data_IF_881650753190
#
_entry.id   IF_881650753190
#
_cell.length_a   1.000
_cell.length_b   1.000
_cell.length_c   1.000
_cell.angle_alpha   90.00
_cell.angle_beta   90.00
_cell.angle_gamma   90.00
#
_symmetry.space_group_name_H-M   'P 1'
#
loop_
_entity.id
_entity.type
_entity.pdbx_description
1 polymer ?
#
# COMPACT_ATOMS: atom_id res chain seq x y z
N UNK A 1 -7.76 -6.18 -16.81
CA UNK A 1 -7.92 -4.60 -16.30
C UNK A 1 -6.87 -4.95 -14.80
N UNK A 2 -7.62 -5.53 -14.10
CA UNK A 2 -7.07 -5.54 -12.44
C UNK A 2 -5.71 -6.10 -12.27
N UNK A 3 -5.77 -8.07 -13.61
CA UNK A 3 -4.36 -8.07 -13.32
C UNK A 3 -2.90 -7.50 -14.35
N UNK A 4 -3.65 -6.59 -15.15
CA UNK A 4 -3.19 -5.33 -15.80
C UNK A 4 -2.34 -4.41 -14.21
N UNK A 5 -3.20 -4.01 -14.16
CA UNK A 5 -2.58 -3.52 -12.82
C UNK A 5 -1.80 -4.10 -11.70
N UNK A 6 -2.13 -5.04 -11.34
CA UNK A 6 -1.43 -5.42 -10.55
C UNK A 6 0.15 -6.05 -11.31
N UNK A 7 0.17 -6.31 -12.58
CA UNK A 7 1.43 -6.41 -13.24
C UNK A 7 2.19 -5.35 -13.22
N UNK A 8 1.63 -4.20 -13.03
CA UNK A 8 2.39 -3.02 -12.94
C UNK A 8 2.99 -2.82 -11.80
N UNK A 9 2.28 -3.34 -10.72
CA UNK A 9 2.63 -2.75 -9.15
C UNK A 9 3.66 -3.78 -9.07
N UNK A 10 3.93 -5.06 -9.13
CA UNK A 10 4.95 -5.98 -9.28
C UNK A 10 5.60 -5.16 -9.97
N UNK A 11 6.20 -4.40 -10.70
CA UNK A 11 7.17 -3.71 -11.65
C UNK A 11 7.75 -2.79 -11.17
N UNK A 12 6.57 -2.13 -10.56
CA UNK A 12 7.14 -0.55 -9.81
C UNK A 12 8.16 -1.13 -8.51
N UNK A 13 7.04 -1.99 -7.70
CA UNK A 13 8.02 -2.63 -6.27
C UNK A 13 8.85 -3.04 -6.42
N UNK A 14 9.35 -3.92 -7.33
CA UNK A 14 10.57 -4.51 -7.99
C UNK A 14 11.92 -3.53 -8.42
N UNK A 15 11.10 -2.32 -9.53
CA UNK A 15 12.50 -1.67 -9.64
C UNK A 15 12.17 -0.67 -8.27
N UNK A 16 11.42 -0.39 -7.72
CA UNK A 16 11.81 0.35 -6.52
C UNK A 16 12.96 -0.14 -5.39
N UNK A 17 12.80 -1.60 -5.02
CA UNK A 17 13.69 -2.35 -4.68
C UNK A 17 15.10 -2.35 -4.64
N UNK A 18 15.13 -2.92 -6.35
CA UNK A 18 16.46 -2.59 -6.94
C UNK A 18 17.15 -1.46 -7.08
N UNK A 19 16.07 -0.56 -7.21
CA UNK A 19 16.85 0.90 -6.87
C UNK A 19 17.13 1.40 -5.85
N UNK A 20 16.99 1.07 -4.84
CA UNK A 20 16.99 1.23 -2.87
C UNK A 20 16.62 2.21 -2.70
N UNK A 21 14.85 2.37 -3.60
CA UNK A 21 14.20 3.35 -2.48
C UNK A 21 13.46 3.11 -1.50
N UNK A 22 13.79 1.74 -0.71
CA UNK A 22 13.50 1.94 0.92
C UNK A 22 14.26 1.58 1.14
N UNK A 23 15.71 1.57 1.06
CA UNK A 23 16.87 1.12 1.73
C UNK A 23 16.66 2.64 3.43
N UNK A 24 16.05 3.79 3.36
CA UNK A 24 16.18 4.27 4.43
C UNK A 24 14.85 3.93 4.99
N UNK A 25 14.52 3.12 5.17
CA UNK A 25 12.64 3.22 5.83
C UNK A 25 13.05 1.66 6.47
N UNK A 26 13.81 0.31 5.63
CA UNK A 26 14.10 -1.31 5.96
C UNK A 26 14.93 -1.28 7.28
N UNK A 27 14.49 -1.56 8.49
CA UNK A 27 15.31 -2.21 9.73
C UNK A 27 15.44 -3.54 9.57
N UNK A 28 16.66 -4.03 9.16
CA UNK A 28 16.60 -5.51 9.12
C UNK A 28 16.55 -6.24 10.37
N UNK A 29 15.76 -7.25 10.55
CA UNK A 29 15.59 -8.28 11.19
C UNK A 29 16.04 -9.50 11.12
N UNK A 30 16.79 -9.64 12.12
CA UNK A 30 17.57 -11.46 12.47
C UNK A 30 16.85 -12.54 12.94
N UNK A 31 16.65 -13.30 12.26
CA UNK A 31 15.02 -15.03 12.66
C UNK A 31 16.62 -15.72 12.63
N UNK A 32 16.29 -16.05 13.72
CA UNK A 32 16.50 -17.64 14.29
C UNK A 32 15.91 -18.59 13.38
N UNK A 33 16.69 -19.31 12.57
CA UNK A 33 15.96 -20.80 11.52
C UNK A 33 16.89 -21.78 12.55
N UNK A 34 16.37 -22.95 11.97
CA UNK A 34 17.13 -24.01 12.33
C UNK A 34 18.14 -24.21 11.30
N UNK A 35 18.32 -23.76 10.75
CA UNK A 35 19.88 -23.36 9.97
C UNK A 35 20.83 -22.46 10.42
N UNK A 36 20.46 -21.91 11.00
CA UNK A 36 20.96 -20.80 11.59
C UNK A 36 20.54 -19.59 11.43
N UNK A 37 20.97 -18.16 11.78
CA UNK A 37 20.62 -16.97 11.68
C UNK A 37 20.19 -16.36 10.07
N UNK A 38 19.72 -15.68 10.04
CA UNK A 38 18.70 -15.34 8.92
C UNK A 38 18.84 -13.45 9.19
N UNK A 39 19.35 -12.73 8.22
CA UNK A 39 19.25 -11.77 8.35
C UNK A 39 17.98 -11.07 6.95
N UNK A 40 16.38 -10.73 7.32
CA UNK A 40 15.90 -10.24 6.54
C UNK A 40 15.87 -8.72 6.76
N UNK A 41 16.09 -8.56 5.45
CA UNK A 41 16.60 -6.74 4.86
C UNK A 41 15.47 -6.55 3.30
N UNK A 42 14.83 -7.52 2.95
CA UNK A 42 14.35 -7.25 1.48
C UNK A 42 12.55 -7.65 1.75
N UNK A 43 11.79 -7.28 1.37
CA UNK A 43 11.06 -7.48 0.72
C UNK A 43 10.64 -8.90 0.26
N UNK A 44 10.54 -9.63 0.26
CA UNK A 44 9.95 -11.25 -0.54
C UNK A 44 9.48 -11.08 -1.44
N UNK A 45 8.17 -10.29 -1.78
CA UNK A 45 7.16 -10.17 -2.76
C UNK A 45 7.56 -10.16 -3.73
N UNK A 46 8.28 -8.80 -3.91
CA UNK A 46 8.53 -8.51 -5.33
C UNK A 46 9.74 -9.56 -6.03
N UNK A 47 10.18 -9.69 -5.12
CA UNK A 47 11.88 -10.79 -5.63
C UNK A 47 10.91 -12.43 -6.06
N UNK A 48 10.17 -12.68 -5.11
CA UNK A 48 9.37 -14.02 -5.73
C UNK A 48 7.99 -13.76 -6.77
N UNK A 49 7.47 -12.76 -6.89
CA UNK A 49 6.83 -12.53 -8.07
C UNK A 49 6.82 -13.11 -9.41
N UNK A 50 5.97 -13.52 -10.13
CA UNK A 50 6.08 -14.82 -10.96
C UNK A 50 5.00 -14.01 -11.78
N UNK A 51 5.15 -12.93 -12.81
CA UNK A 51 4.61 -12.10 -13.77
C UNK A 51 3.60 -13.06 -14.77
N UNK A 52 4.68 -13.45 -15.24
CA UNK A 52 4.31 -14.54 -16.10
C UNK A 52 2.84 -15.52 -16.00
N UNK A 53 2.81 -15.69 -14.78
CA UNK A 53 1.74 -16.88 -14.14
C UNK A 53 0.44 -15.97 -13.94
N UNK A 54 0.63 -15.07 -13.69
CA UNK A 54 -0.51 -14.09 -13.15
C UNK A 54 -1.92 -13.98 -14.56
N UNK A 55 -1.96 -13.95 -15.61
CA UNK A 55 -2.67 -14.09 -16.37
C UNK A 55 -3.65 -15.68 -16.86
N UNK A 56 -2.75 -16.69 -15.29
CA UNK A 56 -3.40 -18.33 -15.48
C UNK A 56 -3.86 -18.29 -14.18
N UNK A 57 -4.06 -17.73 -12.97
CA UNK A 57 -4.54 -17.59 -12.04
C UNK A 57 -6.13 -17.80 -11.57
N UNK A 58 -6.13 -18.78 -10.91
CA UNK A 58 -7.80 -19.17 -10.79
C UNK A 58 -8.31 -18.27 -9.66
N UNK A 59 -9.62 -17.53 -10.20
CA UNK A 59 -10.30 -16.35 -8.92
C UNK A 59 -10.09 -17.34 -7.70
N UNK A 60 -10.09 -16.64 -7.27
CA UNK A 60 -10.22 -17.29 -5.37
C UNK A 60 -11.22 -17.09 -4.75
N UNK A 61 -12.75 -16.07 -5.27
CA UNK A 61 -13.80 -16.30 -4.15
C UNK A 61 -14.55 -17.23 -4.59
N UNK A 62 -14.92 -16.62 -5.90
CA UNK A 62 -15.82 -17.55 -7.61
C UNK A 62 -15.36 -17.84 -8.45
N UNK A 63 -15.86 -18.87 -8.85
CA UNK A 63 -15.85 -19.83 -10.17
C UNK A 63 -15.65 -18.57 -11.23
N UNK A 64 -16.56 -17.68 -11.17
CA UNK A 64 -16.54 -16.69 -12.51
C UNK A 64 -16.49 -15.50 -12.05
N UNK A 65 -15.97 -15.07 -10.86
CA UNK A 65 -14.87 -13.99 -10.28
C UNK A 65 -13.52 -13.36 -10.95
N UNK A 66 -13.08 -12.68 -10.82
CA UNK A 66 -11.83 -11.57 -11.31
C UNK A 66 -10.69 -11.46 -10.30
N UNK A 67 -11.15 -11.62 -9.35
CA UNK A 67 -10.10 -11.45 -7.65
C UNK A 67 -9.04 -12.73 -8.20
N UNK A 68 -7.80 -12.66 -7.95
CA UNK A 68 -7.15 -13.49 -7.84
C UNK A 68 -5.68 -13.28 -6.79
N UNK A 69 -5.28 -14.12 -6.62
CA UNK A 69 -4.24 -14.18 -5.42
C UNK A 69 -3.13 -13.10 -6.20
N UNK A 70 -3.05 -12.47 -7.62
CA UNK A 70 -1.89 -11.45 -7.60
C UNK A 70 -2.93 -10.12 -8.11
N UNK A 71 -3.55 -9.95 -7.75
CA UNK A 71 -4.83 -8.71 -7.79
C UNK A 71 -5.14 -8.68 -6.55
N UNK A 72 -5.13 -9.20 -5.50
CA UNK A 72 -5.21 -8.74 -4.08
C UNK A 72 -4.44 -9.00 -3.32
N UNK A 73 -3.99 -7.69 -1.97
CA UNK A 73 -2.83 -8.20 -1.31
C UNK A 73 -2.22 -9.48 -0.60
N UNK A 74 -1.19 -9.32 -0.62
CA UNK A 74 -1.11 -10.37 -0.21
C UNK A 74 -0.42 -10.41 1.63
N UNK A 75 -0.50 -11.56 2.65
CA UNK A 75 -0.68 -11.37 4.04
C UNK A 75 1.17 -11.53 4.36
N UNK A 76 1.33 -10.85 4.60
CA UNK A 76 2.68 -10.65 5.03
C UNK A 76 2.96 -10.17 6.21
N UNK A 77 4.30 -10.93 7.17
CA UNK A 77 4.45 -10.70 8.48
C UNK A 77 5.07 -9.37 8.25
N UNK A 78 5.22 -8.37 8.99
CA UNK A 78 5.71 -6.82 9.22
C UNK A 78 5.50 -6.00 10.35
N UNK A 79 6.17 -4.71 10.72
CA UNK A 79 5.95 -3.93 11.67
C UNK A 79 5.88 -2.82 11.04
N UNK A 80 5.46 -1.54 11.36
CA UNK A 80 6.38 -0.24 10.93
C UNK A 80 6.37 0.63 12.47
N UNK A 81 6.90 1.67 12.42
CA UNK A 81 7.19 2.82 13.57
C UNK A 81 7.14 4.10 13.13
N UNK A 82 6.71 5.06 13.89
CA UNK A 82 6.77 5.91 13.12
C UNK A 82 6.92 7.35 14.63
N UNK A 83 7.50 8.52 14.89
CA UNK A 83 7.55 9.22 15.46
C UNK A 83 6.28 10.50 15.38
N UNK A 84 5.36 10.67 15.85
CA UNK A 84 4.41 11.88 15.92
C UNK A 84 4.94 12.58 16.82
N UNK A 85 4.81 14.27 16.54
CA UNK A 85 5.00 15.30 17.67
C UNK A 85 4.20 16.48 17.00
N UNK A 86 4.29 17.37 17.68
CA UNK A 86 3.55 18.80 17.15
C UNK A 86 4.66 19.41 16.27
N UNK A 87 4.44 20.15 15.46
CA UNK A 87 5.65 20.66 14.51
C UNK A 87 6.25 21.84 15.15
N UNK A 88 5.74 22.43 15.88
CA UNK A 88 6.40 23.43 17.16
C UNK A 88 7.64 22.56 18.45
N UNK A 89 7.67 21.55 18.33
CA UNK A 89 7.76 21.40 19.50
C UNK A 89 9.15 20.30 18.50
N UNK A 90 9.13 19.80 17.23
CA UNK A 90 9.71 19.41 16.14
C UNK A 90 10.96 20.52 15.89
N UNK A 91 10.40 21.54 16.02
CA UNK A 91 11.38 22.82 15.45
C UNK A 91 12.05 23.33 16.73
N UNK A 92 11.53 23.29 17.93
CA UNK A 92 11.96 23.86 19.24
C UNK A 92 13.19 22.86 19.80
N UNK A 93 13.01 21.23 19.26
CA UNK A 93 14.15 20.44 19.51
C UNK A 93 14.98 20.48 18.43
N UNK A 94 15.02 20.66 17.46
CA UNK A 94 16.03 20.47 16.29
C UNK A 94 15.71 19.39 15.30
N UNK A 95 14.71 18.42 15.24
CA UNK A 95 14.45 17.46 15.07
C UNK A 95 13.91 17.59 13.48
N UNK A 96 14.41 16.88 12.53
CA UNK A 96 13.96 16.77 11.43
C UNK A 96 12.87 16.44 10.96
N UNK A 97 12.04 17.45 10.97
CA UNK A 97 10.86 17.00 9.87
C UNK A 97 10.85 16.55 8.46
N UNK A 98 10.16 15.36 8.74
CA UNK A 98 10.00 14.11 7.23
C UNK A 98 8.77 14.86 6.64
N UNK A 99 7.67 14.96 7.13
CA UNK A 99 6.41 15.65 6.65
C UNK A 99 5.54 15.81 7.14
N UNK A 100 4.32 16.79 7.49
CA UNK A 100 3.67 17.43 7.72
C UNK A 100 2.37 16.71 7.49
N UNK A 101 1.36 16.19 8.87
CA UNK A 101 0.21 15.66 8.61
C UNK A 101 -0.89 17.20 8.42
N UNK A 102 -0.89 17.39 7.03
CA UNK A 102 -2.12 18.73 6.60
C UNK A 102 -3.68 18.22 7.43
N UNK A 103 -4.24 17.43 7.23
CA UNK A 103 -5.35 16.73 6.92
C UNK A 103 -5.96 15.35 7.29
N UNK A 104 -6.88 15.10 7.73
CA UNK A 104 -7.42 13.31 7.60
C UNK A 104 -8.89 13.48 7.52
N UNK A 105 -9.41 12.38 6.72
CA UNK A 105 -10.39 12.10 6.11
C UNK A 105 -10.70 10.75 6.40
N UNK A 106 -12.25 10.35 6.79
CA UNK A 106 -12.95 8.71 7.39
C UNK A 106 -14.08 8.76 6.63
N UNK A 107 -14.22 7.82 6.02
CA UNK A 107 -15.78 7.08 5.72
C UNK A 107 -15.78 5.58 5.15
N UNK A 108 -17.14 5.29 6.21
CA UNK A 108 -17.27 4.21 5.74
C UNK A 108 -18.54 4.10 5.05
N UNK A 109 -18.85 2.54 4.74
CA UNK A 109 -20.59 2.81 3.84
C UNK A 109 -20.69 1.29 4.32
N UNK A 110 -21.96 0.23 3.64
CA UNK A 110 -21.92 -0.99 3.31
C UNK A 110 -21.03 -1.26 3.16
N UNK A 111 -20.51 -2.76 4.13
CA UNK A 111 -19.32 -3.68 3.76
C UNK A 111 -19.45 -4.17 2.46
N UNK A 112 -20.19 -4.47 1.62
CA UNK A 112 -20.35 -4.98 0.12
C UNK A 112 -19.32 -4.26 -0.44
N UNK A 113 -19.60 -2.91 -0.47
CA UNK A 113 -19.17 -1.72 -1.17
C UNK A 113 -17.59 -1.13 -0.71
N UNK A 114 -16.92 -1.95 0.26
CA UNK A 114 -16.09 -0.89 0.88
C UNK A 114 -14.98 -1.03 -0.23
N UNK A 115 -15.05 -1.30 -1.09
CA UNK A 115 -13.71 -0.96 -2.22
C UNK A 115 -13.83 0.60 -2.58
N UNK A 116 -14.95 1.11 -2.25
CA UNK A 116 -15.15 2.40 -2.57
C UNK A 116 -14.97 3.49 -1.56
N UNK A 117 -15.55 3.41 -0.28
CA UNK A 117 -14.59 3.94 0.59
C UNK A 117 -13.87 4.57 0.63
N UNK A 118 -12.73 4.34 0.51
CA UNK A 118 -11.73 5.41 -0.09
C UNK A 118 -11.20 6.28 -0.83
N UNK A 119 -12.48 6.62 -1.93
CA UNK A 119 -12.90 7.84 -2.66
C UNK A 119 -13.38 8.66 -1.91
N UNK A 120 -14.25 8.65 -0.88
CA UNK A 120 -15.35 9.37 -0.02
C UNK A 120 -14.36 9.74 1.15
N UNK A 121 -13.43 9.08 1.90
CA UNK A 121 -12.25 9.49 2.70
C UNK A 121 -11.07 10.80 1.83
N UNK A 122 -10.83 10.27 0.80
CA UNK A 122 -10.05 11.20 -0.18
C UNK A 122 -10.48 12.41 -0.45
N UNK A 123 -11.74 12.50 -0.70
CA UNK A 123 -12.43 13.87 -1.15
C UNK A 123 -12.80 14.57 0.56
N UNK A 124 -13.24 14.12 1.21
CA UNK A 124 -12.91 14.73 2.99
C UNK A 124 -11.89 15.54 3.25
N UNK A 125 -10.72 14.43 3.26
CA UNK A 125 -9.05 14.66 3.11
C UNK A 125 -9.04 16.08 2.32
N UNK A 126 -8.94 15.71 1.63
CA UNK A 126 -8.63 17.19 0.16
C UNK A 126 -9.58 18.10 0.51
N UNK A 127 -10.66 18.34 0.90
CA UNK A 127 -11.22 19.17 1.40
C UNK A 127 -11.38 19.90 2.39
N UNK A 128 -10.34 19.06 3.05
CA UNK A 128 -9.86 19.62 5.14
C UNK A 128 -8.87 20.22 4.48
N UNK A 129 -7.73 20.02 4.03
CA UNK A 129 -6.54 20.05 3.66
C UNK A 129 -7.14 22.02 2.79
N UNK A 130 -8.18 21.67 1.74
CA UNK A 130 -8.61 23.17 1.00
C UNK A 130 -7.82 22.84 -0.60
N UNK A 131 -7.09 21.38 -0.50
CA UNK A 131 -6.51 21.09 -1.79
C UNK A 131 -7.52 20.79 -2.95
N UNK A 132 -7.15 20.46 -3.92
CA UNK A 132 -7.36 20.08 -5.46
C UNK A 132 -6.76 18.92 -5.84
N UNK A 133 -7.30 17.84 -6.59
CA UNK A 133 -6.77 16.53 -6.93
C UNK A 133 -5.20 16.70 -8.00
N UNK A 134 -5.32 18.17 -8.29
CA UNK A 134 -4.43 18.62 -9.46
C UNK A 134 -3.26 18.85 -8.82
N UNK A 135 -3.33 19.28 -7.30
CA UNK A 135 -2.23 19.98 -6.49
C UNK A 135 -1.38 18.74 -5.76
N UNK A 136 -2.14 17.50 -5.89
CA UNK A 136 -1.09 16.74 -5.52
C UNK A 136 -0.71 15.81 -6.20
N UNK A 137 0.65 15.65 -5.55
CA UNK A 137 1.85 15.68 -6.56
C UNK A 137 1.81 13.47 -6.90
N UNK A 138 1.40 12.86 -5.64
CA UNK A 138 1.74 11.46 -4.83
C UNK A 138 0.36 11.40 -4.65
N UNK A 139 -0.06 9.87 -4.91
CA UNK A 139 -0.55 8.92 -4.34
C UNK A 139 -0.30 7.93 -3.72
N UNK A 140 -0.77 7.49 -2.52
CA UNK A 140 -0.61 6.19 -1.85
C UNK A 140 -2.29 5.19 -1.59
N UNK A 141 -2.04 4.85 -2.47
CA UNK A 141 -3.74 4.21 -2.22
C UNK A 141 -3.46 2.39 -1.71
N UNK A 142 -3.88 1.90 -0.59
CA UNK A 142 -3.67 0.83 -0.56
C UNK A 142 -4.72 0.16 -1.23
N UNK A 143 -3.26 -1.22 -1.48
CA UNK A 143 -4.49 -2.16 -2.87
C UNK A 143 -4.49 -3.63 -2.11
N UNK A 144 -5.53 -3.17 -1.00
CA UNK A 144 -6.49 -4.34 -1.17
C UNK A 144 -6.71 -5.22 -1.72
N UNK A 145 -7.39 -4.63 -2.98
CA UNK A 145 -7.39 -5.70 -3.83
C UNK A 145 -7.25 -4.26 -5.22
N UNK A 146 -6.70 -4.91 -6.37
CA UNK A 146 -6.21 -4.20 -7.11
C UNK A 146 -7.59 -2.73 -7.68
N UNK A 147 -8.24 -3.32 -7.67
CA UNK A 147 -10.12 -2.63 -7.81
C UNK A 147 -9.94 -1.45 -7.30
N UNK A 148 -9.56 -1.07 -5.73
CA UNK A 148 -10.08 -0.09 -4.82
C UNK A 148 -8.57 1.16 -5.44
N UNK A 149 -7.86 1.05 -6.11
CA UNK A 149 -7.31 2.17 -6.98
C UNK A 149 -7.24 2.38 -7.72
N UNK A 150 -7.98 1.45 -8.44
CA UNK A 150 -8.73 1.56 -9.84
C UNK A 150 -9.61 2.39 -10.15
N UNK A 151 -10.73 2.09 -8.85
CA UNK A 151 -12.07 2.76 -8.57
C UNK A 151 -11.44 4.27 -7.99
N UNK A 152 -10.33 4.56 -7.07
CA UNK A 152 -10.31 5.80 -6.84
C UNK A 152 -9.23 6.81 -8.28
N UNK A 153 -8.75 5.90 -9.04
CA UNK A 153 -8.27 6.95 -10.27
C UNK A 153 -9.75 7.46 -11.11
N UNK A 154 -10.34 6.08 -11.27
CA UNK A 154 -11.53 6.49 -12.06
C UNK A 154 -12.31 7.66 -11.35
N UNK A 155 -12.75 7.33 -10.36
CA UNK A 155 -13.49 9.06 -9.80
C UNK A 155 -13.15 9.97 -9.65
N UNK A 156 -11.96 9.80 -9.01
CA UNK A 156 -11.40 10.89 -8.71
C UNK A 156 -10.51 11.88 -10.10
N UNK A 157 -10.37 11.14 -11.47
CA UNK A 157 -9.25 11.37 -12.12
C UNK A 157 -8.36 11.72 -12.27
N UNK A 158 -8.06 10.56 -11.72
CA UNK A 158 -6.28 10.46 -11.06
C UNK A 158 -5.32 9.37 -12.13
N UNK A 159 -3.86 10.34 -12.74
CA UNK A 159 -2.76 9.60 -13.09
C UNK A 159 -2.05 8.73 -12.23
N UNK A 160 -2.67 7.48 -13.41
CA UNK A 160 -1.63 6.33 -13.08
C UNK A 160 -0.09 6.28 -12.28
N UNK A 161 -0.01 7.29 -13.52
CA UNK A 161 1.34 7.93 -13.38
C UNK A 161 2.14 8.30 -11.93
N UNK A 162 0.92 9.00 -11.05
CA UNK A 162 1.21 9.68 -10.04
C UNK A 162 0.66 8.87 -8.61
N UNK A 163 0.33 7.56 -8.88
CA UNK A 163 -0.47 6.86 -7.99
C UNK A 163 0.79 5.31 -7.47
N UNK A 164 0.68 5.17 -6.55
CA UNK A 164 1.47 4.00 -6.03
C UNK A 164 2.69 3.32 -6.82
N UNK A 165 3.83 4.89 -7.29
CA UNK A 165 4.90 4.79 -7.96
C UNK A 165 5.57 4.15 -7.81
N UNK A 166 5.47 3.22 -6.57
CA UNK A 166 6.94 2.85 -6.22
C UNK A 166 6.18 1.00 -5.95
N UNK A 167 5.12 0.76 -6.40
CA UNK A 167 4.18 -0.40 -6.40
C UNK A 167 3.27 -0.38 -4.72
N UNK A 168 2.95 -1.83 -4.53
CA UNK A 168 1.83 -1.16 -3.52
C UNK A 168 1.60 -2.77 -2.79
N UNK A 169 0.64 -2.76 -1.98
CA UNK A 169 0.09 -4.08 -0.85
C UNK A 169 -0.08 -5.65 -2.12
N UNK A 170 -0.22 -5.40 -3.41
CA UNK A 170 -0.92 -6.40 -4.06
C UNK A 170 0.65 -7.39 -4.35
N UNK A 171 2.11 -6.81 -3.86
CA UNK A 171 3.15 -7.67 -4.23
C UNK A 171 3.52 -7.23 -3.03
N UNK A 172 3.72 -6.23 -1.91
CA UNK A 172 4.31 -5.25 -0.78
C UNK A 172 3.66 -6.65 0.74
N UNK A 173 2.67 -6.65 0.14
CA UNK A 173 1.51 -7.41 1.16
C UNK A 173 0.97 -6.10 2.14
N UNK A 174 0.01 -6.53 3.06
CA UNK A 174 -0.79 -5.65 3.75
C UNK A 174 -1.03 -5.65 5.38
N UNK A 175 -0.04 -5.13 6.09
CA UNK A 175 0.28 -4.93 7.60
C UNK A 175 -0.99 -5.41 8.52
N UNK A 176 -1.74 -4.76 7.81
CA UNK A 176 -3.19 -4.98 8.52
C UNK A 176 -3.80 -6.06 8.90
N UNK A 177 -3.35 -7.06 7.52
CA UNK A 177 -4.24 -8.27 7.85
C UNK A 177 -3.02 -9.53 8.75
N UNK A 178 -2.05 -8.71 9.53
CA UNK A 178 -1.08 -9.74 10.57
C UNK A 178 -1.42 -8.77 11.48
N UNK A 179 -2.12 -7.59 11.62
CA UNK A 179 -2.08 -7.15 12.95
C UNK A 179 -3.14 -7.86 14.06
N UNK A 180 -2.75 -7.59 15.41
CA UNK A 180 -3.24 -8.23 16.19
C UNK A 180 -5.04 -8.12 16.55
N UNK A 181 -5.26 -6.93 15.66
CA UNK A 181 -6.19 -5.88 15.77
C UNK A 181 -7.87 -6.87 15.01
N UNK A 182 -7.16 -8.05 14.43
CA UNK A 182 -8.38 -8.88 13.72
C UNK A 182 -8.76 -9.83 15.27
N UNK A 183 -8.16 -10.41 16.07
CA UNK A 183 -7.99 -11.48 17.17
C UNK A 183 -9.35 -10.34 18.15
N UNK A 184 -9.32 -9.22 18.29
CA UNK A 184 -10.38 -9.08 19.42
C UNK A 184 -11.68 -8.96 19.03
N UNK A 185 -12.03 -9.06 17.64
CA UNK A 185 -13.52 -9.21 17.18
C UNK A 185 -14.11 -10.54 17.14
#
# INVERSE_FOLDING_TARGET
QKDAYALESIRRAKAAQDGGKFDREIAPVTVATRKGEVVVDQDEGPQNAQAEKVPGLRPAFSKEGTVTAANASSINDGASAMVLMRKSDASAGGHKILAEIVAHGAHAHEPAYFTTAPVKAIEKALARAGWSTDEVDLWEINEAFAVVPMIAMQELNLDHGKVNVNGGACVLGCLLYTSDAADDL
#
